data_IF_743930479005
#
_entry.id   IF_743930479005
#
_cell.length_a   1.000
_cell.length_b   1.000
_cell.length_c   1.000
_cell.angle_alpha   90.00
_cell.angle_beta   90.00
_cell.angle_gamma   90.00
#
_symmetry.space_group_name_H-M   'P 1'
#
loop_
_entity.id
_entity.type
_entity.pdbx_description
1 polymer ?
#
# COMPACT_ATOMS: atom_id res chain seq x y z
N UNK A 1 12.03 62.92 8.11
CA UNK A 1 11.87 61.61 6.82
C UNK A 1 13.22 60.36 7.37
N UNK A 2 13.16 59.46 7.51
CA UNK A 2 11.98 58.64 7.34
C UNK A 2 12.56 56.84 7.35
N UNK A 3 12.12 55.81 7.90
CA UNK A 3 12.68 54.75 8.00
C UNK A 3 13.38 54.28 8.63
N UNK A 4 13.19 53.49 9.75
CA UNK A 4 13.80 52.66 10.63
C UNK A 4 12.84 51.86 11.43
N UNK A 5 11.45 51.82 11.05
CA UNK A 5 10.88 50.66 11.72
C UNK A 5 9.96 49.90 10.71
N UNK A 6 10.83 49.26 9.53
CA UNK A 6 10.76 48.38 8.35
C UNK A 6 11.37 46.66 9.24
N UNK A 7 12.50 47.28 9.46
CA UNK A 7 13.72 45.70 9.64
C UNK A 7 13.04 44.92 11.11
N UNK A 8 12.72 45.66 11.53
CA UNK A 8 11.92 44.76 12.85
C UNK A 8 10.80 44.08 12.99
N UNK A 9 10.21 44.72 11.97
CA UNK A 9 8.99 43.84 11.26
C UNK A 9 8.75 42.63 10.25
N UNK A 10 10.21 43.01 9.87
CA UNK A 10 10.20 41.31 9.36
C UNK A 10 10.66 40.44 9.92
N UNK A 11 11.62 40.95 10.97
CA UNK A 11 12.43 40.09 11.78
C UNK A 11 11.33 39.45 12.64
N UNK A 12 10.23 39.99 12.77
CA UNK A 12 9.29 39.38 13.75
C UNK A 12 8.42 38.52 13.06
N UNK A 13 8.29 38.29 11.77
CA UNK A 13 7.76 37.64 11.12
C UNK A 13 8.48 36.65 10.89
N UNK A 14 9.60 36.74 10.07
CA UNK A 14 10.43 35.61 9.91
C UNK A 14 10.90 34.63 11.10
N UNK A 15 10.58 35.18 12.46
CA UNK A 15 10.73 34.06 13.51
C UNK A 15 9.39 34.16 14.14
N UNK A 16 7.76 34.14 13.69
CA UNK A 16 6.63 33.70 13.88
C UNK A 16 6.65 32.59 12.66
N UNK A 17 6.84 32.77 11.52
CA UNK A 17 7.03 32.07 10.18
C UNK A 17 7.93 30.60 11.08
N UNK A 18 9.00 30.70 11.09
CA UNK A 18 10.07 29.87 11.79
C UNK A 18 9.28 29.11 13.06
N UNK A 19 8.76 29.37 13.54
CA UNK A 19 7.93 28.99 15.30
C UNK A 19 6.88 28.17 14.54
N UNK A 20 5.98 28.71 13.32
CA UNK A 20 5.06 27.80 12.72
C UNK A 20 5.85 26.56 12.08
N UNK A 21 6.83 26.73 11.10
CA UNK A 21 7.13 25.56 10.66
C UNK A 21 7.93 24.74 11.55
N UNK A 22 8.68 25.10 13.09
CA UNK A 22 9.45 24.21 13.97
C UNK A 22 7.84 23.00 14.87
N UNK A 23 6.51 23.58 14.65
CA UNK A 23 5.55 22.72 14.89
C UNK A 23 4.82 21.76 14.05
N UNK A 24 5.36 21.47 12.58
CA UNK A 24 4.77 21.36 11.63
C UNK A 24 6.06 19.95 11.18
N UNK A 25 7.16 20.23 12.02
CA UNK A 25 8.26 18.99 11.71
C UNK A 25 8.58 18.29 12.96
N UNK A 26 7.41 18.14 13.97
CA UNK A 26 7.49 16.81 14.83
C UNK A 26 5.66 16.99 15.10
N UNK A 27 4.99 16.03 14.27
CA UNK A 27 4.60 15.06 14.04
C UNK A 27 5.40 13.96 14.48
N UNK A 28 5.57 13.94 15.91
CA UNK A 28 5.71 12.88 16.39
C UNK A 28 5.07 11.78 16.41
N UNK A 29 5.34 10.81 15.51
CA UNK A 29 4.10 9.91 15.42
C UNK A 29 3.99 9.36 16.98
N UNK A 30 2.20 9.93 17.01
CA UNK A 30 2.31 9.73 18.39
C UNK A 30 2.07 8.04 18.72
N UNK A 31 2.34 7.47 20.16
CA UNK A 31 2.53 6.63 20.45
C UNK A 31 0.99 5.55 19.99
N UNK A 32 1.08 4.88 19.59
CA UNK A 32 -0.38 3.89 19.04
C UNK A 32 -0.85 4.42 17.91
N UNK A 33 -0.24 5.50 17.49
CA UNK A 33 -0.87 5.68 15.82
C UNK A 33 -0.86 4.45 14.92
N UNK A 34 -1.95 4.37 14.16
CA UNK A 34 -2.26 3.16 13.16
C UNK A 34 -0.73 3.25 12.11
N UNK A 35 -0.46 2.18 11.56
CA UNK A 35 0.76 1.82 10.63
C UNK A 35 0.32 0.87 9.70
N UNK A 36 0.44 1.30 7.86
CA UNK A 36 0.03 1.18 7.09
C UNK A 36 1.25 -0.14 6.56
N UNK A 37 0.74 -1.18 6.27
CA UNK A 37 1.54 -2.26 5.86
C UNK A 37 0.77 -2.82 4.87
N UNK A 38 1.66 -3.21 3.32
CA UNK A 38 1.54 -3.40 2.32
C UNK A 38 1.89 -5.12 1.93
N UNK A 39 0.96 -5.97 1.71
CA UNK A 39 1.12 -7.69 1.60
C UNK A 39 1.56 -7.91 0.38
N UNK A 40 1.83 -8.94 -0.04
CA UNK A 40 1.88 -9.42 -1.51
C UNK A 40 1.52 -11.04 -1.65
N UNK A 41 0.44 -11.54 -1.90
CA UNK A 41 0.39 -12.70 -1.74
C UNK A 41 -0.13 -13.28 -3.28
N UNK A 42 0.15 -14.69 -3.57
CA UNK A 42 -0.02 -15.43 -5.08
C UNK A 42 -1.68 -16.06 -4.68
N UNK A 43 -2.15 -15.72 -5.77
CA UNK A 43 -2.92 -16.70 -5.75
C UNK A 43 -3.33 -17.33 -7.17
N UNK A 44 -2.80 -18.83 -7.05
CA UNK A 44 -2.93 -19.02 -8.33
C UNK A 44 -4.15 -19.59 -9.27
N UNK A 45 -4.12 -18.80 -10.16
CA UNK A 45 -5.32 -18.83 -11.13
C UNK A 45 -5.50 -17.95 -12.38
N UNK A 46 -4.67 -18.53 -13.20
CA UNK A 46 -4.49 -18.38 -14.78
C UNK A 46 -6.21 -18.74 -15.29
N UNK A 47 -6.60 -17.49 -16.03
CA UNK A 47 -8.37 -17.10 -16.30
C UNK A 47 -8.93 -17.56 -15.27
N UNK A 48 -8.62 -17.20 -14.19
CA UNK A 48 -9.84 -16.47 -12.96
C UNK A 48 -9.65 -14.84 -12.73
N UNK A 49 -11.05 -14.65 -12.30
CA UNK A 49 -11.33 -13.32 -11.61
C UNK A 49 -10.22 -13.07 -10.70
N UNK A 50 -9.90 -11.13 -11.24
CA UNK A 50 -10.77 -10.49 -12.07
C UNK A 50 -10.55 -10.20 -13.27
N UNK A 51 -9.58 -10.93 -14.01
CA UNK A 51 -9.26 -10.22 -15.59
C UNK A 51 -9.62 -11.23 -15.99
N UNK A 52 -10.16 -11.31 -17.40
CA UNK A 52 -10.96 -12.10 -18.21
C UNK A 52 -8.67 -12.69 -18.96
N UNK A 53 -9.01 -14.29 -19.23
CA UNK A 53 -7.89 -14.51 -20.46
C UNK A 53 -7.59 -13.23 -21.46
N UNK A 54 -8.74 -12.67 -22.30
CA UNK A 54 -8.53 -11.95 -23.16
C UNK A 54 -7.26 -10.61 -22.53
N UNK A 55 -7.72 -10.01 -21.54
CA UNK A 55 -6.79 -8.82 -20.59
C UNK A 55 -5.37 -9.35 -20.08
N UNK A 56 -5.44 -10.83 -19.99
CA UNK A 56 -4.12 -11.35 -19.48
C UNK A 56 -3.04 -11.15 -20.71
N UNK A 57 -4.04 -11.94 -21.92
CA UNK A 57 -3.19 -12.00 -23.32
C UNK A 57 -2.50 -10.97 -23.77
N UNK A 58 -3.64 -9.82 -23.86
CA UNK A 58 -3.50 -8.25 -24.49
C UNK A 58 -2.24 -7.79 -23.62
N UNK A 59 -2.19 -7.88 -22.32
CA UNK A 59 -1.25 -7.45 -21.63
C UNK A 59 0.46 -8.05 -22.21
N UNK A 60 0.55 -9.39 -21.85
CA UNK A 60 1.41 -10.23 -22.55
C UNK A 60 2.06 -9.67 -23.88
N UNK A 61 1.19 -9.82 -24.57
CA UNK A 61 1.39 -9.12 -26.33
C UNK A 61 1.77 -7.97 -26.18
N UNK A 62 1.38 -6.81 -25.59
CA UNK A 62 1.88 -5.62 -25.52
C UNK A 62 3.35 -5.78 -24.48
N UNK A 63 3.49 -6.06 -23.65
CA UNK A 63 4.64 -6.17 -22.72
C UNK A 63 5.81 -6.80 -23.76
N UNK A 64 5.38 -7.93 -24.76
CA UNK A 64 6.13 -8.29 -25.40
C UNK A 64 7.27 -7.78 -26.54
N UNK A 65 5.92 -7.25 -27.39
CA UNK A 65 6.10 -6.37 -28.60
C UNK A 65 6.77 -4.95 -28.15
N UNK A 66 6.72 -4.59 -27.02
CA UNK A 66 7.59 -3.24 -26.71
C UNK A 66 8.95 -3.43 -25.98
N UNK A 67 9.21 -4.88 -25.68
CA UNK A 67 10.09 -5.46 -24.72
C UNK A 67 10.36 -4.94 -23.44
N UNK A 68 8.93 -4.91 -22.95
CA UNK A 68 8.95 -3.79 -21.56
C UNK A 68 7.46 -4.72 -20.90
N UNK A 69 7.43 -3.76 -19.59
CA UNK A 69 6.55 -4.47 -18.55
C UNK A 69 5.18 -3.53 -18.73
N UNK A 70 4.11 -5.18 -18.70
CA UNK A 70 2.57 -4.59 -17.98
C UNK A 70 2.14 -4.71 -16.63
N UNK A 71 1.61 -4.00 -16.26
CA UNK A 71 0.58 -4.44 -15.12
C UNK A 71 -0.81 -3.98 -15.19
N UNK A 72 -1.97 -5.08 -14.96
CA UNK A 72 -3.25 -4.71 -14.67
C UNK A 72 -3.26 -5.01 -13.45
N UNK A 73 -4.25 -3.89 -13.19
CA UNK A 73 -4.83 -3.75 -11.56
C UNK A 73 -6.56 -4.09 -11.54
N UNK A 74 -7.17 -4.37 -10.59
CA UNK A 74 -8.32 -4.26 -10.24
C UNK A 74 -8.69 -4.60 -8.84
N UNK A 75 -9.98 -3.52 -8.23
CA UNK A 75 -9.74 -3.65 -7.02
C UNK A 75 -11.04 -4.57 -6.73
N UNK A 76 -10.90 -5.48 -5.43
CA UNK A 76 -11.48 -7.11 -5.53
C UNK A 76 -12.42 -6.29 -4.07
N UNK A 77 -13.44 -6.26 -4.31
CA UNK A 77 -14.94 -6.33 -3.47
C UNK A 77 -14.83 -6.98 -2.52
N UNK A 78 -14.05 -8.39 -1.98
CA UNK A 78 -14.98 -9.59 -1.55
C UNK A 78 -13.76 -9.86 -0.52
N UNK A 79 -12.91 -9.40 0.28
CA UNK A 79 -12.65 -9.63 1.32
C UNK A 79 -12.65 -9.11 2.64
N UNK A 80 -12.95 -9.70 3.33
CA UNK A 80 -13.21 -9.36 5.03
C UNK A 80 -11.71 -9.84 6.05
N UNK A 81 -11.16 -9.11 6.98
CA UNK A 81 -10.70 -9.59 8.39
C UNK A 81 -11.39 -9.70 9.22
N UNK A 82 -10.73 -11.01 9.78
CA UNK A 82 -11.48 -12.28 11.17
C UNK A 82 -11.99 -10.66 11.95
N UNK A 83 -13.34 -11.27 12.58
CA UNK A 83 -13.13 -10.43 13.52
C UNK A 83 -12.80 -10.77 14.64
N UNK A 84 -11.81 -11.45 15.02
CA UNK A 84 -10.71 -11.11 15.98
C UNK A 84 -9.92 -10.80 15.80
N UNK A 85 -9.95 -9.78 14.84
CA UNK A 85 -8.95 -9.00 14.56
C UNK A 85 -9.53 -7.49 14.02
N UNK A 86 -10.40 -7.16 14.75
CA UNK A 86 -11.29 -5.80 14.33
C UNK A 86 -10.76 -4.49 14.70
N UNK A 87 -9.32 -4.56 14.92
CA UNK A 87 -8.69 -3.07 14.75
C UNK A 87 -7.85 -2.72 13.56
N UNK A 88 -8.02 -4.25 13.06
CA UNK A 88 -7.07 -3.80 11.44
C UNK A 88 -7.93 -3.58 10.29
N UNK A 89 -7.92 -2.52 9.77
CA UNK A 89 -8.83 -1.80 8.78
C UNK A 89 -8.38 -2.09 7.49
N UNK A 90 -9.13 -2.42 6.44
CA UNK A 90 -8.35 -2.98 5.07
C UNK A 90 -8.71 -1.37 4.36
N UNK A 91 -7.87 -0.84 3.51
CA UNK A 91 -7.54 0.52 2.91
C UNK A 91 -8.09 -0.52 1.37
N UNK A 92 -6.96 -0.92 1.19
CA UNK A 92 -7.12 -1.30 -0.76
C UNK A 92 -6.53 -2.80 -0.76
N UNK A 93 -7.22 -3.11 -1.41
CA UNK A 93 -7.14 -5.10 -1.96
C UNK A 93 -7.29 -4.77 -3.69
N UNK A 94 -6.04 -5.13 -4.07
CA UNK A 94 -6.31 -5.09 -5.52
C UNK A 94 -5.76 -6.66 -6.16
N UNK A 95 -6.31 -7.22 -7.42
CA UNK A 95 -5.81 -8.14 -7.90
C UNK A 95 -4.94 -7.46 -8.52
N UNK A 96 -3.63 -8.21 -8.70
CA UNK A 96 -2.39 -8.17 -10.08
C UNK A 96 -2.22 -9.16 -10.85
N UNK A 97 -2.10 -8.46 -12.40
CA UNK A 97 -1.66 -9.39 -13.54
C UNK A 97 0.11 -8.47 -13.75
N UNK A 98 1.08 -8.89 -13.77
CA UNK A 98 2.21 -8.53 -14.90
C UNK A 98 2.79 -9.21 -15.13
N UNK A 99 3.36 -8.43 -16.55
CA UNK A 99 4.25 -9.49 -17.22
C UNK A 99 5.77 -8.44 -17.47
N UNK A 100 6.70 -9.01 -16.97
CA UNK A 100 8.18 -8.31 -17.50
C UNK A 100 9.14 -9.43 -18.61
N UNK A 101 8.65 -8.49 -19.75
CA UNK A 101 8.84 -9.21 -20.94
C UNK A 101 11.00 -8.89 -21.54
N UNK A 102 11.36 -7.72 -20.51
CA UNK A 102 12.37 -7.16 -20.52
C UNK A 102 13.63 -8.47 -20.52
N UNK A 103 13.06 -9.61 -19.81
CA UNK A 103 13.98 -10.59 -19.22
C UNK A 103 13.61 -11.75 -20.42
N UNK A 104 14.14 -12.57 -20.36
CA UNK A 104 14.02 -13.89 -21.55
C UNK A 104 14.80 -15.33 -20.44
N UNK A 105 13.32 -15.96 -20.35
CA UNK A 105 11.96 -15.98 -20.93
C UNK A 105 10.94 -14.89 -19.84
N UNK A 106 10.43 -14.36 -20.55
CA UNK A 106 9.64 -13.40 -19.94
C UNK A 106 8.99 -13.92 -18.32
N UNK A 107 8.92 -13.13 -17.44
CA UNK A 107 8.43 -13.46 -16.41
C UNK A 107 6.97 -12.68 -15.84
N UNK A 108 6.15 -13.55 -15.30
CA UNK A 108 5.02 -13.48 -15.36
C UNK A 108 4.68 -13.32 -13.75
N UNK A 109 3.76 -12.60 -13.04
CA UNK A 109 3.59 -12.38 -11.53
C UNK A 109 2.15 -12.04 -11.61
N UNK A 110 1.52 -12.97 -10.79
CA UNK A 110 -0.28 -13.14 -11.01
C UNK A 110 -0.07 -13.21 -9.45
N UNK A 111 -1.27 -12.31 -8.62
CA UNK A 111 -1.39 -12.09 -7.00
C UNK A 111 -2.39 -11.07 -6.62
N UNK A 112 -2.36 -10.76 -5.43
CA UNK A 112 -3.17 -9.80 -5.10
C UNK A 112 -1.99 -8.96 -3.93
N UNK A 113 -2.41 -7.82 -3.88
CA UNK A 113 -1.73 -6.80 -2.74
C UNK A 113 -2.96 -5.88 -2.07
N UNK A 114 -2.90 -6.39 -0.67
CA UNK A 114 -3.42 -5.72 0.43
C UNK A 114 -2.79 -4.72 1.31
N UNK A 115 -3.55 -3.76 1.66
CA UNK A 115 -2.99 -2.41 1.74
C UNK A 115 -3.96 -2.25 3.64
N UNK A 116 -3.44 -2.84 4.80
CA UNK A 116 -3.83 -2.90 5.76
C UNK A 116 -3.39 -1.51 6.39
N UNK A 117 -4.17 -0.94 7.52
CA UNK A 117 -4.13 -0.18 8.85
C UNK A 117 -4.46 -0.81 9.88
N UNK A 118 -2.96 -1.07 10.82
CA UNK A 118 -3.52 -1.80 11.70
C UNK A 118 -3.10 -1.27 13.04
N UNK A 119 -3.30 -1.41 14.11
CA UNK A 119 -2.93 -0.58 15.12
C UNK A 119 -0.77 -0.94 15.83
N UNK A 120 -0.46 -0.09 16.02
CA UNK A 120 0.99 -0.63 16.24
C UNK A 120 0.74 -1.28 17.46
N UNK A 121 1.53 -2.66 17.87
CA UNK A 121 1.60 -3.76 18.37
C UNK A 121 2.75 -3.97 18.42
N UNK A 122 3.34 -4.48 20.41
CA UNK A 122 4.22 -4.88 20.24
C UNK A 122 4.68 -6.76 20.19
N UNK A 123 3.77 -6.98 19.38
CA UNK A 123 3.47 -8.42 19.75
C UNK A 123 3.29 -8.78 17.85
N UNK A 124 3.92 -9.97 17.24
CA UNK A 124 3.40 -10.02 16.02
C UNK A 124 1.46 -10.16 15.73
N UNK A 125 1.18 -9.85 15.31
CA UNK A 125 -0.23 -10.12 14.24
C UNK A 125 -0.65 -10.59 13.62
N UNK A 126 -1.35 -11.82 13.55
CA UNK A 126 -2.10 -12.95 12.84
C UNK A 126 -3.01 -12.08 12.30
N UNK A 127 -3.25 -11.67 11.21
CA UNK A 127 -4.37 -11.36 10.20
C UNK A 127 -4.74 -12.17 9.25
N UNK A 128 -6.49 -12.84 10.04
CA UNK A 128 -7.06 -13.74 8.98
C UNK A 128 -7.76 -13.39 8.25
N UNK A 129 -7.53 -13.57 6.63
CA UNK A 129 -7.85 -12.83 5.98
C UNK A 129 -9.03 -14.12 4.71
N UNK A 130 -10.11 -13.71 4.90
CA UNK A 130 -11.57 -14.53 4.91
C UNK A 130 -12.03 -14.13 3.12
N UNK A 131 -11.91 -15.05 1.93
CA UNK A 131 -12.57 -14.46 0.98
C UNK A 131 -13.86 -14.86 1.16
N UNK A 132 -14.65 -13.69 0.70
CA UNK A 132 -16.11 -13.42 1.24
C UNK A 132 -17.19 -14.70 0.51
N UNK A 133 -16.11 -14.43 -0.91
CA UNK A 133 -17.30 -15.69 -2.44
C UNK A 133 -16.80 -17.20 -1.84
N UNK A 134 -15.56 -17.53 -1.96
CA UNK A 134 -15.55 -19.28 -1.32
C UNK A 134 -14.91 -19.20 -0.41
N UNK A 135 -15.34 -18.81 0.74
CA UNK A 135 -14.62 -19.31 2.26
C UNK A 135 -13.59 -19.55 2.59
N UNK A 136 -12.73 -19.10 1.42
CA UNK A 136 -11.59 -19.66 1.55
C UNK A 136 -10.83 -18.79 2.93
N UNK A 137 -9.81 -19.06 3.89
CA UNK A 137 -8.81 -18.32 4.53
C UNK A 137 -7.45 -18.94 4.73
N UNK A 138 -7.17 -17.55 4.58
CA UNK A 138 -5.19 -16.99 4.23
C UNK A 138 -4.70 -16.68 5.94
N UNK A 139 -3.87 -17.34 6.83
CA UNK A 139 -3.16 -16.34 7.70
C UNK A 139 -2.06 -15.91 7.15
N UNK A 140 -1.86 -14.25 7.39
CA UNK A 140 -0.92 -13.45 7.27
C UNK A 140 -0.52 -13.20 8.52
N UNK A 141 0.92 -13.76 8.87
CA UNK A 141 1.68 -13.48 10.10
C UNK A 141 2.61 -11.67 9.86
N UNK A 142 2.10 -10.50 10.98
CA UNK A 142 3.03 -9.44 10.43
C UNK A 142 3.80 -9.02 11.69
N UNK A 143 5.24 -9.21 11.52
CA UNK A 143 6.18 -8.97 13.12
C UNK A 143 5.91 -7.72 13.49
N UNK A 144 6.30 -7.66 14.50
CA UNK A 144 6.49 -6.00 14.93
C UNK A 144 7.85 -5.41 13.69
N UNK A 145 7.67 -4.32 13.72
CA UNK A 145 8.88 -3.99 12.67
C UNK A 145 10.07 -4.04 13.23
N UNK A 146 10.96 -4.75 11.66
CA UNK A 146 12.80 -5.25 12.42
C UNK A 146 12.50 -6.47 12.12
N UNK A 147 11.52 -7.21 11.72
CA UNK A 147 11.90 -9.26 11.75
C UNK A 147 11.46 -9.34 9.81
N UNK A 148 12.28 -8.88 9.09
CA UNK A 148 12.32 -9.41 8.03
C UNK A 148 12.80 -10.33 7.48
#
# INVERSE_FOLDING_TARGET
MGGSRSRLGVLSLVLALLACQGVFSWAARAPGAPRELTFFFSAEAWGGTPFSVEEKQLAMGRALLRGGFERLEQPVAHLAVSPETPEARVRSFVAIFEVDASVRPPRIRTGYELELLVPDAPEPLAVELVNGVTGVTNIVQIAPDGAL
#
